data_IF_662001667580
#
_entry.id   IF_662001667580
#
_cell.length_a   1.000
_cell.length_b   1.000
_cell.length_c   1.000
_cell.angle_alpha   90.00
_cell.angle_beta   90.00
_cell.angle_gamma   90.00
#
_symmetry.space_group_name_H-M   'P 1'
#
loop_
_entity.id
_entity.type
_entity.pdbx_description
1 polymer ?
#
# COMPACT_ATOMS: atom_id res chain seq x y z
N UNK A 1 8.25 29.49 9.60
CA UNK A 1 8.72 28.13 9.39
C UNK A 1 8.13 26.82 8.56
N UNK A 2 8.03 27.05 7.43
CA UNK A 2 7.30 26.01 6.90
C UNK A 2 7.38 24.44 6.91
N UNK A 3 6.70 23.97 7.17
CA UNK A 3 6.49 21.85 7.40
C UNK A 3 6.37 21.80 5.87
N UNK A 4 7.80 21.83 4.90
CA UNK A 4 8.01 21.62 3.39
C UNK A 4 7.86 19.65 3.45
N UNK A 5 7.54 19.51 2.18
CA UNK A 5 7.39 17.94 1.82
C UNK A 5 9.20 17.30 2.72
N UNK A 6 9.96 18.04 2.70
CA UNK A 6 11.62 17.93 3.24
C UNK A 6 11.42 17.12 4.67
N UNK A 7 10.51 18.50 5.44
CA UNK A 7 10.68 18.52 6.70
C UNK A 7 9.92 16.82 6.96
N UNK A 8 8.52 16.80 7.15
CA UNK A 8 7.85 15.66 6.67
C UNK A 8 8.31 13.99 5.73
N UNK A 9 9.10 14.04 4.92
CA UNK A 9 10.26 12.93 4.65
C UNK A 9 11.00 12.73 5.42
N UNK A 10 11.83 13.81 6.47
CA UNK A 10 12.73 13.71 7.41
C UNK A 10 11.95 12.70 8.64
N UNK A 11 10.70 13.11 8.75
CA UNK A 11 10.14 12.15 9.60
C UNK A 11 9.88 10.93 9.09
N UNK A 12 9.27 10.87 8.33
CA UNK A 12 8.91 9.49 7.60
C UNK A 12 9.82 8.30 7.31
N UNK A 13 11.30 9.21 7.21
CA UNK A 13 12.87 8.25 7.41
C UNK A 13 12.93 7.56 8.93
N UNK A 14 12.78 8.35 9.64
CA UNK A 14 12.90 8.18 11.20
C UNK A 14 12.05 7.05 11.63
N UNK A 15 10.49 7.06 11.00
CA UNK A 15 9.18 5.98 11.06
C UNK A 15 9.66 4.94 10.53
N UNK A 16 10.17 4.63 9.58
CA UNK A 16 10.78 3.97 8.79
C UNK A 16 11.78 2.91 9.29
N UNK A 17 12.94 3.87 10.05
CA UNK A 17 13.73 2.98 10.84
C UNK A 17 13.38 1.97 12.21
N UNK A 18 12.70 2.53 12.84
CA UNK A 18 11.90 2.39 14.09
C UNK A 18 10.97 0.75 13.49
N UNK A 19 10.10 1.06 12.67
CA UNK A 19 9.25 -0.05 12.05
C UNK A 19 9.55 -0.52 11.02
N UNK A 20 10.46 -0.33 10.38
CA UNK A 20 11.11 -1.16 9.13
C UNK A 20 10.62 -0.75 7.65
N UNK A 21 11.28 -0.60 6.87
CA UNK A 21 10.60 -0.67 5.39
C UNK A 21 9.55 -1.55 4.76
N UNK A 22 9.23 -2.88 5.26
CA UNK A 22 8.78 -3.62 5.23
C UNK A 22 6.87 -3.34 5.39
N UNK A 23 7.62 -3.14 7.01
CA UNK A 23 5.74 -3.24 7.70
C UNK A 23 4.81 -2.04 7.42
N UNK A 24 5.71 -0.66 6.77
CA UNK A 24 4.45 0.31 6.02
C UNK A 24 3.64 0.31 5.12
N UNK A 25 3.70 -0.21 4.10
CA UNK A 25 3.24 -0.99 3.17
C UNK A 25 2.18 -1.77 3.17
N UNK A 26 2.66 -3.01 4.14
CA UNK A 26 1.70 -4.20 4.40
C UNK A 26 0.65 -3.62 5.38
N UNK A 27 1.16 -2.75 6.48
CA UNK A 27 -0.17 -2.23 7.33
C UNK A 27 -0.67 -0.88 6.64
N UNK A 28 -0.38 -0.02 5.33
CA UNK A 28 -1.18 0.65 4.73
C UNK A 28 -2.25 0.12 3.53
N UNK A 29 -1.20 -1.55 3.16
CA UNK A 29 -2.07 -2.11 2.54
C UNK A 29 -3.67 -2.90 2.91
N UNK A 30 -3.58 -3.31 3.89
CA UNK A 30 -4.52 -3.86 4.53
C UNK A 30 -5.40 -2.13 4.98
N UNK A 31 -5.20 -1.22 5.44
CA UNK A 31 -6.05 -0.41 5.88
C UNK A 31 -6.93 0.19 4.51
N UNK A 32 -5.63 0.48 3.27
CA UNK A 32 -6.24 0.94 2.09
C UNK A 32 -7.64 -0.45 1.44
N UNK A 33 -7.53 -1.30 1.79
CA UNK A 33 -8.45 -2.27 1.43
C UNK A 33 -9.33 -2.18 2.31
N UNK A 34 -9.22 -2.12 3.65
CA UNK A 34 -10.45 -1.99 4.66
C UNK A 34 -11.17 -0.43 3.95
N UNK A 35 -10.72 0.77 3.85
CA UNK A 35 -11.14 1.47 3.21
C UNK A 35 -12.16 1.52 2.19
N UNK A 36 -11.28 0.85 0.60
CA UNK A 36 -12.12 0.59 -0.18
C UNK A 36 -13.19 -0.20 0.16
N UNK A 37 -13.58 -1.01 0.71
CA UNK A 37 -14.47 -2.31 1.16
C UNK A 37 -15.66 -1.06 2.08
N UNK A 38 -15.39 -0.30 3.43
CA UNK A 38 -15.93 0.67 3.75
C UNK A 38 -16.41 1.15 2.87
N UNK A 39 -15.80 2.17 1.49
CA UNK A 39 -16.42 2.81 0.58
C UNK A 39 -17.21 2.62 -0.02
N UNK A 40 -17.23 0.75 -0.63
CA UNK A 40 -18.47 0.35 -1.26
C UNK A 40 -19.21 -0.02 -0.72
N UNK A 41 -19.32 0.31 0.66
CA UNK A 41 -20.51 -0.41 1.69
C UNK A 41 -21.29 0.85 1.94
N UNK A 42 -20.34 2.09 1.86
CA UNK A 42 -21.50 3.20 1.82
C UNK A 42 -21.66 3.76 0.85
N UNK A 43 -21.60 3.37 -0.42
CA UNK A 43 -22.64 3.19 -1.23
C UNK A 43 -22.25 4.39 -1.91
N UNK A 44 -20.51 5.01 -2.06
CA UNK A 44 -19.98 5.78 -3.06
C UNK A 44 -19.35 4.32 -3.79
N UNK A 45 -20.63 4.33 -5.12
CA UNK A 45 -19.52 3.20 -6.53
C UNK A 45 -18.97 3.81 -6.95
N UNK A 46 -17.41 3.56 -6.67
CA UNK A 46 -16.14 4.20 -7.36
C UNK A 46 -15.85 2.60 -8.17
N UNK A 47 -16.08 2.75 -9.49
CA UNK A 47 -16.18 2.19 -10.94
C UNK A 47 -14.75 2.00 -10.95
N UNK A 48 -14.72 0.56 -10.49
CA UNK A 48 -13.04 0.07 -11.33
C UNK A 48 -12.11 0.33 -10.41
N UNK A 49 -11.32 -0.45 -9.76
CA UNK A 49 -10.57 -0.41 -10.19
C UNK A 49 -9.67 -2.36 -9.78
N UNK A 50 -9.38 -2.73 -11.17
CA UNK A 50 -9.11 -3.69 -11.83
C UNK A 50 -7.34 -3.88 -11.50
N UNK A 51 -7.09 -4.48 -10.77
CA UNK A 51 -5.06 -4.64 -10.54
C UNK A 51 -4.95 -4.38 -9.59
N UNK A 52 -4.54 -4.96 -8.73
CA UNK A 52 -3.13 -5.94 -9.00
C UNK A 52 -2.93 -7.23 -7.80
N UNK A 53 -3.39 -8.49 -8.02
CA UNK A 53 -2.87 -9.33 -7.03
C UNK A 53 -1.18 -9.35 -7.29
N UNK A 54 -0.56 -8.90 -6.70
CA UNK A 54 1.31 -8.98 -6.72
C UNK A 54 0.72 -11.08 -5.89
N UNK A 55 0.81 -11.59 -6.28
CA UNK A 55 1.30 -12.71 -5.82
C UNK A 55 1.57 -13.79 -7.05
N UNK A 56 2.84 -13.83 -6.85
CA UNK A 56 3.50 -15.02 -7.53
C UNK A 56 3.09 -16.12 -8.50
N UNK A 57 3.57 -15.68 -9.46
CA UNK A 57 4.01 -17.85 -9.72
C UNK A 57 5.27 -16.84 -11.34
N UNK A 58 6.22 -16.73 -11.01
CA UNK A 58 7.50 -16.81 -11.64
C UNK A 58 8.26 -18.06 -10.87
N UNK A 59 7.62 -19.60 -11.88
CA UNK A 59 8.20 -20.68 -11.93
C UNK A 59 8.01 -21.01 -13.60
N UNK A 60 8.35 -20.43 -14.60
CA UNK A 60 8.59 -21.13 -15.95
C UNK A 60 9.61 -22.32 -15.50
N UNK A 61 8.77 -23.55 -15.78
CA UNK A 61 9.45 -24.88 -15.42
C UNK A 61 8.49 -25.67 -15.69
N UNK A 62 8.36 -25.52 -17.77
CA UNK A 62 7.70 -27.08 -18.25
C UNK A 62 8.62 -27.06 -19.42
N UNK A 63 9.47 -28.32 -19.28
CA UNK A 63 10.27 -29.19 -20.17
C UNK A 63 9.19 -29.35 -21.91
N UNK A 64 10.68 -29.00 -22.33
CA UNK A 64 11.31 -29.09 -23.74
C UNK A 64 11.69 -30.77 -24.19
#
# INVERSE_FOLDING_TARGET
>A
MNFGPTELILILVIIVIFFGVGRLPEVFGAVGKGLREFRKQAGEEANEAKKDDSTTNSSEGTAA
#
